data_IF_117447956112
#
_entry.id   IF_117447956112
#
_cell.length_a   1.000
_cell.length_b   1.000
_cell.length_c   1.000
_cell.angle_alpha   90.00
_cell.angle_beta   90.00
_cell.angle_gamma   90.00
#
_symmetry.space_group_name_H-M   'P 1'
#
loop_
_entity.id
_entity.type
_entity.pdbx_description
1 polymer ?
#
# COMPACT_ATOMS: atom_id res chain seq x y z
N UNK A 1 36.58 -22.37 44.83
CA UNK A 1 37.05 -20.85 44.71
C UNK A 1 36.23 -19.85 44.14
N UNK A 2 35.38 -19.09 44.85
CA UNK A 2 34.61 -17.48 44.02
C UNK A 2 35.46 -16.51 44.03
N UNK A 3 35.54 -16.50 43.01
CA UNK A 3 35.58 -15.14 43.12
C UNK A 3 34.99 -13.96 41.94
N UNK A 4 33.94 -12.97 42.90
CA UNK A 4 33.06 -12.06 42.58
C UNK A 4 33.71 -10.98 42.23
N UNK A 5 33.49 -10.16 40.89
CA UNK A 5 33.60 -9.23 40.23
C UNK A 5 32.84 -8.22 40.26
N UNK A 6 33.01 -6.56 41.30
CA UNK A 6 31.86 -5.79 41.29
C UNK A 6 32.47 -4.72 40.48
N UNK A 7 31.34 -3.91 40.08
CA UNK A 7 31.61 -2.83 39.39
C UNK A 7 31.34 -1.55 40.05
N UNK A 8 32.24 -0.55 39.94
CA UNK A 8 32.76 0.77 40.59
C UNK A 8 31.35 1.67 39.65
N UNK A 9 30.35 2.37 40.59
CA UNK A 9 29.74 3.25 40.16
C UNK A 9 30.58 4.35 40.25
N UNK A 10 30.39 4.87 38.97
CA UNK A 10 31.51 6.71 38.82
C UNK A 10 30.02 7.67 39.14
N UNK A 11 29.99 7.91 40.30
CA UNK A 11 28.85 9.22 40.20
C UNK A 11 29.61 10.59 39.80
N UNK A 12 29.29 10.87 38.70
CA UNK A 12 29.70 12.23 37.94
C UNK A 12 28.81 13.63 38.70
N UNK A 13 29.20 14.70 39.12
CA UNK A 13 28.30 15.81 39.71
C UNK A 13 28.64 16.41 38.81
N UNK A 14 27.05 17.25 38.26
CA UNK A 14 26.95 18.02 37.68
C UNK A 14 26.66 19.39 38.27
N UNK A 15 27.84 20.68 38.16
CA UNK A 15 27.74 21.79 38.98
C UNK A 15 26.86 22.68 37.74
N UNK A 16 25.77 23.24 38.48
CA UNK A 16 24.77 24.17 38.14
C UNK A 16 25.48 25.48 37.97
N UNK A 17 25.67 26.04 37.21
CA UNK A 17 25.91 27.84 36.74
C UNK A 17 25.02 28.59 37.25
N UNK A 18 24.49 29.58 37.71
CA UNK A 18 23.07 30.60 37.55
C UNK A 18 23.64 31.23 36.88
N UNK A 19 23.47 31.48 35.61
CA UNK A 19 22.89 33.08 35.21
C UNK A 19 22.06 34.02 36.04
N UNK A 20 22.34 35.33 36.10
CA UNK A 20 21.72 36.33 36.74
C UNK A 20 21.11 37.08 35.52
N UNK A 21 19.87 37.37 35.35
CA UNK A 21 19.05 38.39 34.54
C UNK A 21 19.89 39.83 34.18
N UNK A 22 20.66 40.73 33.35
CA UNK A 22 20.73 42.00 33.61
C UNK A 22 19.57 42.65 33.21
N UNK A 23 19.32 43.69 34.13
CA UNK A 23 18.06 44.79 33.43
C UNK A 23 18.55 45.37 32.36
N UNK A 24 17.91 45.55 31.52
CA UNK A 24 17.86 46.59 30.50
C UNK A 24 16.89 47.57 30.44
N UNK A 25 18.30 48.39 30.47
CA UNK A 25 17.97 49.82 30.57
C UNK A 25 16.71 50.56 29.44
N UNK A 26 15.71 51.54 29.55
CA UNK A 26 14.60 51.62 28.93
C UNK A 26 15.17 52.64 27.94
N UNK A 27 14.80 52.22 26.21
CA UNK A 27 15.09 53.05 25.68
C UNK A 27 13.85 53.32 25.06
N UNK A 28 13.99 55.27 24.71
CA UNK A 28 12.72 55.91 24.62
C UNK A 28 12.17 55.68 23.44
N UNK A 29 10.45 56.13 23.52
CA UNK A 29 9.54 55.95 22.22
C UNK A 29 10.01 57.19 21.59
N UNK A 30 10.03 56.97 20.20
CA UNK A 30 10.32 57.83 19.14
C UNK A 30 8.52 58.10 19.11
N UNK A 31 8.50 59.67 19.45
CA UNK A 31 7.42 60.12 18.94
C UNK A 31 7.26 60.39 17.59
N UNK A 32 5.91 60.82 16.83
CA UNK A 32 5.70 60.75 15.72
C UNK A 32 5.65 61.99 15.31
N UNK A 33 6.14 62.24 13.93
CA UNK A 33 6.55 63.59 13.01
C UNK A 33 5.14 63.65 12.72
N UNK A 34 4.90 64.77 12.01
CA UNK A 34 3.59 65.28 11.28
C UNK A 34 3.49 64.65 10.13
N UNK A 35 2.46 64.22 9.80
CA UNK A 35 2.03 63.26 8.50
C UNK A 35 2.18 64.17 7.33
N UNK A 36 3.05 64.01 6.37
CA UNK A 36 2.50 65.25 5.13
C UNK A 36 1.44 64.36 4.62
N UNK A 37 0.83 65.27 3.76
CA UNK A 37 -0.39 65.15 2.86
C UNK A 37 0.12 64.40 1.86
N UNK A 38 -0.55 62.87 1.62
CA UNK A 38 -0.82 62.06 0.32
C UNK A 38 -1.05 62.79 -0.48
N UNK A 39 -0.51 62.62 -1.87
CA UNK A 39 -1.00 63.34 -3.22
C UNK A 39 -1.93 62.31 -3.54
N UNK A 40 -2.89 62.62 -4.43
CA UNK A 40 -3.86 61.68 -5.35
C UNK A 40 -2.98 60.71 -5.83
N UNK A 41 -2.57 59.02 -5.83
CA UNK A 41 -2.18 58.31 -6.81
C UNK A 41 -3.13 57.95 -7.75
N UNK A 42 -2.81 58.59 -8.93
CA UNK A 42 -3.49 58.50 -10.12
C UNK A 42 -4.44 56.58 -10.47
N UNK A 43 -5.59 56.80 -11.34
CA UNK A 43 -5.58 55.37 -11.86
C UNK A 43 -4.44 54.30 -12.64
N UNK A 44 -4.28 53.57 -12.09
CA UNK A 44 -3.11 52.81 -13.01
C UNK A 44 -3.97 52.11 -13.84
N UNK A 45 -3.88 52.54 -15.69
CA UNK A 45 -4.34 51.76 -16.35
C UNK A 45 -4.17 50.13 -15.89
N UNK A 46 -5.29 49.09 -16.42
CA UNK A 46 -5.03 47.70 -16.16
C UNK A 46 -3.93 47.22 -16.89
N UNK A 47 -2.71 46.86 -16.49
CA UNK A 47 -1.88 46.72 -17.02
C UNK A 47 -2.25 44.75 -17.39
N UNK A 48 -2.28 45.09 -18.94
CA UNK A 48 -2.24 43.55 -19.52
C UNK A 48 -1.74 42.12 -18.86
N UNK A 49 -2.30 41.26 -18.83
CA UNK A 49 -1.54 40.19 -18.21
C UNK A 49 -0.42 39.57 -19.14
N UNK A 50 0.71 39.67 -18.53
CA UNK A 50 2.08 39.09 -18.96
C UNK A 50 1.60 38.20 -19.59
N UNK A 51 1.96 37.49 -21.05
CA UNK A 51 2.01 36.32 -21.21
C UNK A 51 2.59 35.05 -20.28
N UNK A 52 1.91 34.43 -20.23
CA UNK A 52 2.36 32.72 -18.87
C UNK A 52 3.45 32.24 -19.44
N UNK A 53 4.83 32.42 -18.73
CA UNK A 53 5.88 31.74 -19.26
C UNK A 53 5.33 30.06 -19.69
N UNK A 54 5.69 29.79 -21.03
CA UNK A 54 5.70 28.86 -21.71
C UNK A 54 6.53 27.81 -20.88
N UNK A 55 5.53 27.00 -19.98
CA UNK A 55 6.06 25.95 -19.50
C UNK A 55 7.27 25.29 -20.50
N UNK A 56 8.42 25.41 -19.90
CA UNK A 56 9.32 24.63 -20.58
C UNK A 56 9.43 23.38 -20.33
N UNK A 57 8.91 22.61 -21.24
CA UNK A 57 8.64 21.36 -20.93
C UNK A 57 10.24 20.47 -20.15
N UNK A 58 9.85 19.63 -18.96
CA UNK A 58 10.85 19.54 -18.29
C UNK A 58 11.16 18.14 -19.26
N UNK A 59 12.90 18.21 -19.03
CA UNK A 59 13.56 16.75 -20.30
C UNK A 59 12.41 16.03 -19.17
N UNK A 60 11.90 14.89 -20.28
CA UNK A 60 11.02 13.99 -20.23
C UNK A 60 11.45 12.76 -19.34
N UNK A 61 11.14 12.42 -18.01
CA UNK A 61 11.18 11.80 -17.20
C UNK A 61 11.09 10.19 -18.00
N UNK A 62 12.59 9.58 -18.25
CA UNK A 62 12.18 8.37 -18.67
C UNK A 62 10.95 7.20 -17.73
N UNK A 63 10.06 7.25 -18.32
CA UNK A 63 9.01 6.18 -17.41
C UNK A 63 8.88 5.24 -18.03
N UNK A 64 9.54 3.88 -17.32
CA UNK A 64 8.89 2.25 -18.30
C UNK A 64 7.99 1.86 -17.33
N UNK A 65 7.34 1.03 -18.02
CA UNK A 65 6.30 0.31 -17.41
C UNK A 65 6.16 -1.24 -17.60
N UNK A 66 5.70 -1.89 -16.58
CA UNK A 66 5.86 -3.42 -16.41
C UNK A 66 4.67 -3.84 -16.46
N UNK A 67 3.53 -4.46 -16.85
CA UNK A 67 2.53 -5.31 -16.04
C UNK A 67 2.59 -7.13 -16.64
N UNK A 68 1.88 -7.57 -15.84
CA UNK A 68 1.74 -8.78 -16.32
C UNK A 68 0.41 -8.74 -17.14
N UNK A 69 0.37 -9.89 -18.32
CA UNK A 69 -0.90 -10.44 -19.20
C UNK A 69 -1.64 -11.26 -18.54
N UNK A 70 -1.00 -12.29 -18.38
CA UNK A 70 -1.70 -13.64 -17.75
C UNK A 70 -1.83 -13.58 -16.72
N UNK A 71 -3.13 -14.22 -16.00
CA UNK A 71 -3.20 -14.37 -14.54
C UNK A 71 -3.94 -16.27 -15.17
N UNK A 72 -3.81 -17.24 -14.23
CA UNK A 72 -4.29 -18.31 -14.40
C UNK A 72 -5.76 -18.12 -14.49
N UNK A 73 -6.50 -19.34 -15.07
CA UNK A 73 -7.81 -18.96 -15.29
C UNK A 73 -8.86 -19.46 -14.00
N UNK A 74 -8.09 -19.79 -12.94
CA UNK A 74 -8.63 -20.14 -11.54
C UNK A 74 -8.86 -19.09 -10.62
N UNK A 75 -7.95 -17.88 -11.10
CA UNK A 75 -7.78 -16.81 -10.19
C UNK A 75 -7.44 -15.64 -11.20
N UNK A 76 -8.60 -15.61 -12.17
CA UNK A 76 -9.02 -14.41 -13.09
C UNK A 76 -9.71 -13.43 -11.88
N UNK A 77 -9.82 -13.94 -10.76
CA UNK A 77 -10.89 -12.55 -9.72
C UNK A 77 -10.09 -12.44 -8.63
N UNK A 78 -8.92 -12.74 -8.42
CA UNK A 78 -7.23 -12.39 -7.56
C UNK A 78 -6.65 -11.29 -8.18
N UNK A 79 -7.20 -9.95 -7.37
CA UNK A 79 -6.40 -9.26 -7.88
C UNK A 79 -4.80 -9.36 -7.74
N UNK A 80 -4.29 -10.34 -6.74
CA UNK A 80 -2.89 -10.66 -7.08
C UNK A 80 -2.60 -11.48 -7.94
N UNK A 81 -3.04 -12.12 -8.36
CA UNK A 81 -2.67 -12.51 -9.40
C UNK A 81 -3.22 -11.93 -10.95
N UNK A 82 -3.86 -11.07 -10.82
CA UNK A 82 -3.53 -10.30 -11.72
C UNK A 82 -2.02 -8.98 -12.12
N UNK A 83 -2.04 -8.61 -10.87
CA UNK A 83 -0.77 -8.04 -10.80
C UNK A 83 0.69 -8.54 -10.37
N UNK A 84 0.69 -10.06 -10.22
CA UNK A 84 2.07 -10.87 -9.87
C UNK A 84 1.80 -11.85 -10.12
N UNK A 85 2.73 -12.50 -10.45
CA UNK A 85 3.00 -13.93 -11.22
C UNK A 85 2.92 -15.09 -9.63
N UNK A 86 1.22 -15.25 -9.39
CA UNK A 86 1.26 -16.10 -7.91
C UNK A 86 0.50 -17.58 -8.64
N UNK A 87 1.53 -18.79 -8.63
CA UNK A 87 1.37 -20.46 -9.01
C UNK A 87 1.25 -21.06 -7.77
N UNK A 88 0.73 -22.15 -8.42
CA UNK A 88 1.71 -23.44 -7.36
C UNK A 88 1.71 -23.98 -8.48
N UNK A 89 2.86 -24.88 -8.36
CA UNK A 89 3.48 -26.00 -9.47
C UNK A 89 3.84 -27.32 -8.38
N UNK A 90 3.36 -28.47 -9.39
CA UNK A 90 4.21 -29.60 -9.01
C UNK A 90 5.36 -29.37 -9.32
N UNK A 91 6.45 -29.97 -8.59
CA UNK A 91 7.84 -30.77 -9.27
C UNK A 91 7.63 -31.58 -11.21
N UNK A 92 8.90 -30.98 -11.81
CA UNK A 92 8.73 -30.90 -13.29
C UNK A 92 7.89 -30.18 -14.15
N UNK A 93 6.80 -29.53 -13.27
CA UNK A 93 6.28 -28.35 -14.22
C UNK A 93 6.65 -27.57 -14.79
N UNK A 94 5.75 -27.37 -15.41
CA UNK A 94 6.02 -25.75 -16.41
C UNK A 94 4.97 -25.09 -16.76
N UNK A 95 5.19 -23.63 -16.40
CA UNK A 95 4.39 -22.54 -16.58
C UNK A 95 5.03 -21.55 -17.68
N UNK A 96 4.24 -20.88 -18.25
CA UNK A 96 4.15 -19.48 -19.44
C UNK A 96 3.34 -18.53 -18.88
N UNK A 97 4.15 -17.38 -18.66
CA UNK A 97 3.37 -16.17 -18.54
C UNK A 97 3.89 -14.36 -19.22
N UNK A 98 3.25 -14.29 -19.94
CA UNK A 98 3.70 -12.95 -20.27
C UNK A 98 3.56 -11.20 -19.71
N UNK A 99 4.65 -10.89 -19.77
CA UNK A 99 4.36 -9.29 -19.47
C UNK A 99 4.80 -8.69 -20.15
N UNK A 100 4.11 -7.45 -20.38
CA UNK A 100 3.58 -6.56 -21.26
C UNK A 100 4.90 -5.35 -20.82
N UNK A 101 6.44 -4.87 -21.43
CA UNK A 101 7.08 -3.42 -21.03
C UNK A 101 6.56 -2.83 -21.80
N UNK A 102 6.41 -1.26 -21.30
CA UNK A 102 6.40 0.14 -22.27
C UNK A 102 7.20 1.27 -21.80
N UNK A 103 7.54 1.74 -23.06
CA UNK A 103 7.69 3.08 -22.82
C UNK A 103 6.76 4.21 -22.81
N UNK A 104 6.65 4.49 -21.50
CA UNK A 104 5.62 5.56 -21.46
C UNK A 104 6.54 7.29 -21.54
N UNK A 105 7.65 7.21 -22.14
CA UNK A 105 8.07 8.49 -22.51
C UNK A 105 7.93 8.85 -23.76
N UNK A 106 8.15 9.87 -24.45
CA UNK A 106 8.31 10.48 -25.81
C UNK A 106 9.96 10.69 -26.48
N UNK A 107 10.77 9.44 -25.57
CA UNK A 107 12.01 9.58 -26.52
C UNK A 107 11.86 7.75 -26.79
N UNK A 108 13.24 7.37 -27.86
CA UNK A 108 12.90 6.31 -27.56
C UNK A 108 14.17 5.94 -26.18
N UNK A 109 14.23 4.32 -26.05
CA UNK A 109 14.92 4.23 -25.17
C UNK A 109 15.41 2.42 -24.86
N UNK A 110 16.33 2.01 -24.40
CA UNK A 110 16.77 0.66 -24.29
C UNK A 110 16.29 0.08 -22.78
N UNK A 111 16.04 -1.18 -22.75
CA UNK A 111 14.79 -1.45 -21.41
C UNK A 111 15.44 -3.15 -21.63
N UNK A 112 16.37 -3.17 -20.17
CA UNK A 112 17.25 -4.57 -20.21
C UNK A 112 15.85 -4.89 -19.46
N UNK A 113 15.62 -6.59 -19.55
CA UNK A 113 14.46 -7.13 -19.17
C UNK A 113 15.08 -8.71 -18.37
N UNK A 114 15.03 -8.78 -17.01
CA UNK A 114 15.42 -10.19 -16.72
C UNK A 114 15.35 -10.49 -15.01
N UNK A 115 15.15 -11.45 -14.56
CA UNK A 115 14.47 -12.33 -13.38
C UNK A 115 15.66 -11.94 -12.03
N UNK A 116 15.28 -11.68 -11.43
CA UNK A 116 16.45 -11.55 -9.94
C UNK A 116 15.75 -11.95 -8.48
N UNK A 117 16.31 -11.72 -7.63
CA UNK A 117 15.89 -12.79 -6.17
C UNK A 117 15.06 -12.14 -5.86
N UNK A 118 14.07 -12.11 -4.93
CA UNK A 118 13.58 -11.44 -3.78
C UNK A 118 13.33 -12.24 -2.75
N UNK A 119 12.61 -11.95 -1.56
CA UNK A 119 12.56 -12.93 -0.84
C UNK A 119 11.31 -11.93 0.29
N UNK A 120 10.95 -12.36 1.63
CA UNK A 120 10.18 -11.71 2.20
C UNK A 120 10.95 -11.46 4.00
N UNK A 121 11.02 -10.34 4.20
CA UNK A 121 12.05 -9.87 5.36
C UNK A 121 11.54 -8.51 5.82
N UNK A 122 11.17 -8.60 7.33
CA UNK A 122 10.52 -7.96 8.36
C UNK A 122 8.92 -7.51 7.99
N UNK A 123 8.08 -7.90 7.42
CA UNK A 123 6.97 -7.98 6.86
C UNK A 123 7.17 -6.94 5.30
N UNK A 124 7.80 -7.12 4.51
CA UNK A 124 7.88 -6.73 3.28
C UNK A 124 8.42 -7.73 1.96
N UNK A 125 8.35 -7.28 1.00
CA UNK A 125 8.75 -7.95 -0.36
C UNK A 125 9.92 -7.27 -0.47
N UNK A 126 11.25 -7.57 -0.16
CA UNK A 126 12.73 -7.12 -0.13
C UNK A 126 13.35 -7.66 -1.36
N UNK A 127 13.76 -7.07 -2.30
CA UNK A 127 14.40 -7.21 -3.17
C UNK A 127 15.64 -7.15 -3.08
N UNK A 128 16.64 -8.20 -3.90
CA UNK A 128 18.06 -8.49 -4.01
C UNK A 128 18.82 -7.87 -4.95
N UNK A 129 20.04 -7.24 -4.18
CA UNK A 129 20.43 -6.37 -4.95
C UNK A 129 21.09 -6.82 -6.74
N UNK A 130 20.82 -5.76 -7.04
CA UNK A 130 21.33 -5.81 -8.80
C UNK A 130 20.84 -7.34 -9.17
N UNK A 131 21.30 -8.01 -10.12
CA UNK A 131 20.57 -9.50 -10.77
C UNK A 131 21.01 -10.89 -9.90
N UNK A 132 20.99 -10.27 -8.57
CA UNK A 132 21.35 -11.72 -7.91
C UNK A 132 20.37 -12.86 -8.09
N UNK A 133 21.16 -14.24 -8.58
CA UNK A 133 19.69 -15.15 -8.68
C UNK A 133 19.61 -15.94 -7.62
N UNK A 134 18.57 -16.44 -7.42
CA UNK A 134 18.19 -17.87 -6.81
C UNK A 134 17.88 -19.01 -7.29
N UNK A 135 16.89 -20.00 -6.56
CA UNK A 135 16.22 -21.34 -7.24
C UNK A 135 14.78 -20.50 -8.46
N UNK A 136 13.98 -19.88 -7.77
CA UNK A 136 13.61 -19.40 -8.80
C UNK A 136 13.81 -18.58 -10.43
N UNK A 137 14.58 -17.94 -10.01
CA UNK A 137 15.22 -17.31 -11.30
C UNK A 137 16.26 -17.72 -11.83
N UNK A 138 16.59 -19.40 -11.28
CA UNK A 138 17.44 -20.46 -12.30
C UNK A 138 16.63 -20.95 -12.89
N UNK A 139 15.53 -21.00 -12.62
CA UNK A 139 14.42 -21.90 -13.30
C UNK A 139 13.63 -20.94 -14.24
N UNK A 140 13.65 -19.84 -14.54
CA UNK A 140 12.96 -18.64 -14.84
C UNK A 140 13.85 -18.27 -16.02
N UNK A 141 13.00 -18.57 -17.52
CA UNK A 141 13.62 -17.89 -18.40
C UNK A 141 12.79 -17.11 -19.61
N UNK A 142 13.50 -16.15 -19.87
CA UNK A 142 12.77 -14.87 -20.72
C UNK A 142 13.60 -15.33 -22.09
N UNK A 143 12.42 -14.86 -23.27
CA UNK A 143 12.67 -15.17 -24.87
C UNK A 143 13.30 -13.43 -25.50
N UNK A 144 12.89 -12.75 -24.04
CA UNK A 144 14.33 -11.28 -24.30
C UNK A 144 14.85 -11.01 -23.42
N UNK A 145 15.81 -10.65 -23.63
CA UNK A 145 16.66 -10.03 -22.44
C UNK A 145 17.06 -8.19 -22.17
N UNK A 146 16.72 -7.77 -23.78
CA UNK A 146 16.59 -5.89 -23.78
C UNK A 146 15.81 -6.15 -24.71
N UNK A 147 14.91 -4.92 -24.98
CA UNK A 147 14.14 -4.34 -26.10
C UNK A 147 14.41 -2.99 -26.33
N UNK A 148 14.42 -2.63 -27.95
CA UNK A 148 14.63 -1.14 -27.86
C UNK A 148 13.01 -0.61 -28.40
N UNK A 149 12.41 0.09 -27.74
CA UNK A 149 11.18 0.57 -27.85
C UNK A 149 11.43 2.07 -28.14
N UNK A 150 10.45 2.15 -29.27
CA UNK A 150 10.11 3.91 -29.84
C UNK A 150 9.57 4.33 -28.32
N UNK A 151 9.07 6.13 -28.73
CA UNK A 151 8.28 6.53 -28.27
C UNK A 151 6.96 6.37 -27.80
N UNK A 152 6.49 5.64 -26.72
CA UNK A 152 4.86 5.65 -26.87
C UNK A 152 4.90 3.74 -26.64
N UNK A 153 5.79 2.76 -27.27
CA UNK A 153 5.78 1.94 -27.64
C UNK A 153 6.05 0.68 -26.58
N UNK A 154 5.29 -0.54 -26.97
CA UNK A 154 5.27 -1.46 -26.42
C UNK A 154 5.69 -3.15 -26.90
N UNK A 155 6.02 -3.70 -25.88
CA UNK A 155 6.71 -5.21 -26.40
C UNK A 155 6.16 -5.98 -25.01
N UNK A 156 5.92 -7.35 -25.25
CA UNK A 156 5.63 -8.55 -24.87
C UNK A 156 6.80 -9.45 -24.74
N UNK A 157 7.27 -9.76 -23.45
CA UNK A 157 8.05 -10.51 -23.52
C UNK A 157 7.69 -12.13 -22.63
N UNK A 158 7.85 -13.37 -22.40
CA UNK A 158 7.65 -14.32 -22.72
C UNK A 158 8.72 -15.09 -21.24
N UNK A 159 8.09 -15.32 -20.20
CA UNK A 159 8.85 -15.92 -19.23
C UNK A 159 8.43 -17.25 -18.84
N UNK A 160 9.16 -18.05 -19.32
CA UNK A 160 8.84 -19.42 -18.80
C UNK A 160 9.30 -19.77 -18.02
N UNK A 161 8.93 -20.77 -16.58
CA UNK A 161 9.29 -20.93 -15.56
C UNK A 161 9.03 -22.75 -15.17
N UNK A 162 10.34 -23.29 -15.34
CA UNK A 162 10.63 -24.95 -15.11
C UNK A 162 11.20 -25.49 -14.03
N UNK A 163 10.29 -25.94 -13.32
CA UNK A 163 10.68 -26.08 -12.18
C UNK A 163 10.47 -27.51 -11.62
N UNK A 164 12.38 -27.83 -11.27
CA UNK A 164 12.72 -29.38 -11.48
C UNK A 164 12.02 -30.63 -10.87
N UNK A 165 12.37 -31.65 -11.26
CA UNK A 165 11.48 -32.51 -10.82
C UNK A 165 11.84 -32.99 -9.44
N UNK A 166 13.04 -32.77 -9.04
CA UNK A 166 13.53 -32.84 -7.79
C UNK A 166 14.05 -31.60 -6.21
N UNK A 167 12.60 -30.40 -7.20
CA UNK A 167 12.60 -29.22 -6.48
C UNK A 167 12.09 -29.70 -4.96
N UNK A 168 12.43 -29.12 -4.20
CA UNK A 168 11.78 -29.00 -2.25
C UNK A 168 10.55 -27.94 -2.25
N UNK A 169 9.33 -28.52 -2.13
CA UNK A 169 8.63 -28.15 -1.24
C UNK A 169 8.18 -26.80 -0.78
N UNK A 170 7.72 -25.67 -1.54
CA UNK A 170 7.74 -24.28 -0.60
C UNK A 170 7.47 -23.42 -1.24
N UNK A 171 7.29 -22.30 -0.86
CA UNK A 171 7.32 -20.74 -2.01
C UNK A 171 8.45 -20.39 -1.95
N UNK A 172 8.61 -19.68 -3.51
CA UNK A 172 9.71 -19.03 -3.41
C UNK A 172 9.67 -17.71 -4.28
N UNK A 173 10.13 -16.69 -4.15
CA UNK A 173 10.22 -15.67 -4.60
C UNK A 173 11.12 -14.97 -5.37
N UNK A 174 10.84 -14.35 -6.21
CA UNK A 174 11.57 -13.47 -7.33
C UNK A 174 11.00 -12.34 -7.98
N UNK A 175 11.58 -11.35 -8.81
CA UNK A 175 11.07 -10.19 -9.56
C UNK A 175 11.50 -10.45 -10.94
N UNK A 176 10.67 -10.07 -12.05
CA UNK A 176 11.04 -9.99 -13.18
C UNK A 176 11.12 -8.42 -13.66
N UNK A 177 12.18 -7.96 -13.78
CA UNK A 177 12.55 -6.64 -13.74
C UNK A 177 12.40 -5.98 -15.40
N UNK A 178 11.76 -4.90 -15.49
CA UNK A 178 12.00 -4.00 -16.54
C UNK A 178 13.24 -2.65 -16.64
N UNK A 179 14.47 -2.25 -16.64
CA UNK A 179 15.17 -1.49 -16.51
C UNK A 179 15.80 -0.70 -17.54
N UNK A 180 15.61 0.39 -17.29
CA UNK A 180 16.09 1.76 -18.32
C UNK A 180 17.81 1.87 -18.37
N UNK A 181 18.25 2.05 -19.17
CA UNK A 181 19.74 2.58 -18.84
C UNK A 181 19.65 3.68 -18.41
N UNK A 182 21.11 3.83 -17.75
CA UNK A 182 21.39 5.13 -16.87
C UNK A 182 21.17 6.19 -17.64
N UNK A 183 20.06 7.41 -17.74
CA UNK A 183 20.47 8.52 -18.20
C UNK A 183 21.12 9.53 -17.56
N UNK A 184 22.04 10.08 -18.16
CA UNK A 184 22.36 11.30 -18.11
C UNK A 184 21.46 13.02 -17.54
N UNK A 185 21.49 12.91 -16.03
CA UNK A 185 20.76 14.23 -15.73
C UNK A 185 21.93 15.42 -15.89
N UNK A 186 22.06 16.23 -17.42
CA UNK A 186 22.81 17.21 -17.33
C UNK A 186 23.05 18.45 -16.67
N UNK A 187 21.91 18.16 -15.50
CA UNK A 187 22.39 19.32 -14.72
C UNK A 187 22.31 18.94 -13.49
N UNK A 188 22.98 18.05 -13.02
CA UNK A 188 23.26 17.41 -11.99
C UNK A 188 24.35 15.98 -11.86
N UNK A 189 25.09 16.01 -12.75
CA UNK A 189 25.86 14.76 -13.16
C UNK A 189 25.64 13.63 -12.51
N UNK A 190 24.17 12.97 -12.36
CA UNK A 190 23.66 12.18 -11.74
C UNK A 190 22.77 10.94 -13.00
N UNK A 191 23.55 10.02 -12.49
CA UNK A 191 23.05 9.00 -13.52
C UNK A 191 21.64 8.54 -12.94
N UNK A 192 20.59 8.60 -13.24
CA UNK A 192 19.08 8.08 -13.02
C UNK A 192 18.87 6.49 -13.74
N UNK A 193 18.40 5.82 -12.31
CA UNK A 193 18.32 4.24 -13.69
C UNK A 193 16.88 4.15 -12.61
N UNK A 194 15.77 3.96 -14.20
CA UNK A 194 14.27 3.58 -13.32
C UNK A 194 14.29 1.89 -13.89
N UNK A 195 13.56 1.83 -12.69
CA UNK A 195 13.32 -0.18 -12.85
C UNK A 195 11.90 -0.16 -11.99
N UNK A 196 11.17 -0.86 -12.89
CA UNK A 196 9.54 -1.49 -12.73
C UNK A 196 9.71 -3.04 -12.58
N UNK A 197 9.00 -3.69 -11.80
CA UNK A 197 8.94 -5.53 -11.83
C UNK A 197 7.83 -6.14 -11.37
N UNK A 198 7.58 -6.89 -12.04
CA UNK A 198 6.20 -7.80 -11.88
C UNK A 198 6.63 -9.10 -10.57
N UNK A 199 6.06 -9.11 -9.74
CA UNK A 199 7.13 -10.06 -8.35
C UNK A 199 6.66 -11.60 -8.45
N UNK A 200 7.09 -12.32 -8.41
CA UNK A 200 6.75 -13.72 -8.35
C UNK A 200 6.57 -14.76 -7.45
N UNK A 201 5.79 -15.17 -6.84
CA UNK A 201 5.03 -15.74 -5.90
C UNK A 201 4.91 -17.20 -6.06
N UNK A 202 6.02 -18.30 -6.02
CA UNK A 202 5.86 -19.56 -6.84
C UNK A 202 6.20 -20.89 -5.76
N UNK A 203 5.21 -21.08 -5.39
CA UNK A 203 4.94 -22.51 -4.16
C UNK A 203 4.89 -23.69 -5.13
N UNK A 204 5.71 -24.45 -4.53
CA UNK A 204 6.40 -25.67 -5.32
C UNK A 204 5.61 -26.91 -4.26
N UNK A 205 5.00 -27.80 -4.80
CA UNK A 205 4.64 -29.01 -3.69
C UNK A 205 3.63 -30.17 -4.53
N UNK A 206 3.60 -30.86 -3.95
CA UNK A 206 2.62 -32.05 -4.80
C UNK A 206 1.08 -31.83 -4.00
N UNK A 207 0.29 -32.25 -4.86
CA UNK A 207 -1.04 -31.89 -4.25
C UNK A 207 -2.07 -31.06 -4.91
N UNK A 208 -2.53 -30.02 -4.04
CA UNK A 208 -3.20 -28.81 -4.32
C UNK A 208 -2.29 -27.53 -3.54
N UNK A 209 -2.64 -26.63 -3.91
CA UNK A 209 -2.29 -25.36 -3.80
C UNK A 209 -2.40 -25.34 -2.01
N UNK A 210 -1.43 -24.61 -0.97
CA UNK A 210 -1.42 -24.25 0.09
C UNK A 210 -3.10 -23.27 0.39
N UNK A 211 -3.25 -23.08 1.90
CA UNK A 211 -4.75 -22.51 2.02
C UNK A 211 -4.09 -21.37 2.44
N UNK A 212 -4.37 -19.80 1.79
CA UNK A 212 -3.99 -18.61 2.50
C UNK A 212 -5.35 -18.57 3.36
N UNK A 213 -4.43 -18.10 4.12
CA UNK A 213 -5.40 -17.11 5.47
C UNK A 213 -4.99 -16.37 6.37
N UNK A 214 -5.23 -15.23 7.25
CA UNK A 214 -4.47 -14.53 8.22
C UNK A 214 -5.84 -14.07 9.22
N UNK A 215 -5.04 -13.61 10.14
CA UNK A 215 -5.72 -13.35 11.59
C UNK A 215 -5.08 -11.90 12.05
N UNK A 216 -6.41 -11.04 12.01
CA UNK A 216 -5.92 -9.66 12.83
C UNK A 216 -6.06 -9.69 14.28
N UNK A 217 -5.04 -9.82 14.95
CA UNK A 217 -4.57 -10.44 16.66
C UNK A 217 -5.34 -9.33 17.09
N UNK A 218 -4.45 -8.10 16.94
CA UNK A 218 -4.98 -6.51 17.65
C UNK A 218 -4.33 -4.92 16.95
N UNK A 219 -5.14 -4.39 17.35
CA UNK A 219 -5.28 -2.96 17.43
C UNK A 219 -4.32 -1.65 17.91
N UNK A 220 -3.70 -1.34 17.59
CA UNK A 220 -3.10 -0.11 18.66
C UNK A 220 -3.13 0.84 17.92
N UNK A 221 -3.58 2.05 18.79
CA UNK A 221 -4.41 3.58 18.48
C UNK A 221 -2.43 3.86 18.79
N UNK A 222 -1.91 4.94 17.22
CA UNK A 222 -0.63 5.52 17.73
C UNK A 222 -0.76 7.11 17.62
N UNK A 223 0.12 7.82 17.83
CA UNK A 223 0.41 9.02 17.39
C UNK A 223 1.28 9.24 16.49
N UNK A 224 1.79 9.67 15.50
CA UNK A 224 3.29 9.67 14.52
C UNK A 224 4.28 11.33 15.27
N UNK A 225 4.76 11.00 15.60
CA UNK A 225 5.83 12.26 15.61
C UNK A 225 5.35 13.73 14.92
N UNK A 226 4.76 13.46 13.88
CA UNK A 226 3.80 14.43 13.26
C UNK A 226 2.62 15.17 13.62
N UNK A 227 2.37 14.61 14.73
CA UNK A 227 0.78 14.70 15.32
C UNK A 227 -0.01 13.94 14.74
N UNK A 228 0.12 12.80 13.26
CA UNK A 228 -1.00 12.49 12.56
C UNK A 228 -1.23 11.29 13.61
N UNK A 229 -2.70 10.89 13.90
CA UNK A 229 -3.29 9.86 14.60
C UNK A 229 -2.65 8.66 13.38
N UNK A 230 -1.99 7.34 13.98
CA UNK A 230 -1.93 6.13 12.94
C UNK A 230 -2.95 4.68 13.82
N UNK A 231 -3.68 4.05 13.03
CA UNK A 231 -3.88 2.87 13.94
C UNK A 231 -3.37 1.66 13.28
N UNK A 232 -2.31 0.87 14.24
CA UNK A 232 -1.44 -0.28 13.83
C UNK A 232 -1.79 -1.68 13.95
N UNK A 233 -2.60 -2.44 12.89
CA UNK A 233 -2.85 -3.34 13.48
C UNK A 233 -1.81 -4.66 13.41
N UNK A 234 -1.95 -5.71 14.03
CA UNK A 234 -0.97 -6.88 14.44
C UNK A 234 -1.54 -8.14 13.35
N UNK A 235 -1.23 -8.27 12.42
CA UNK A 235 -1.38 -9.44 11.64
C UNK A 235 -0.25 -10.44 11.33
N UNK A 236 -1.05 -11.98 11.61
CA UNK A 236 -0.77 -13.26 11.44
C UNK A 236 -0.90 -13.87 10.61
N UNK A 237 0.35 -14.01 9.66
CA UNK A 237 -0.24 -15.20 8.23
C UNK A 237 -0.40 -16.15 9.41
N UNK A 238 -1.74 -17.38 9.23
CA UNK A 238 -2.19 -18.75 9.77
C UNK A 238 -2.37 -19.73 8.14
N UNK A 239 -1.75 -19.11 6.99
CA UNK A 239 -1.99 -19.77 5.84
C UNK A 239 -0.80 -20.19 5.35
N UNK A 240 -0.30 -21.14 4.22
CA UNK A 240 0.87 -21.27 3.57
C UNK A 240 1.30 -21.20 2.52
N UNK A 241 0.68 -19.31 2.44
CA UNK A 241 0.49 -18.80 1.60
C UNK A 241 1.36 -17.22 1.83
N UNK A 242 2.77 -16.61 0.88
CA UNK A 242 2.22 -15.77 1.51
C UNK A 242 1.58 -14.46 0.93
N UNK A 243 1.29 -13.50 1.82
CA UNK A 243 0.09 -12.57 1.54
C UNK A 243 0.64 -11.01 1.34
N UNK A 244 -0.08 -10.37 0.56
CA UNK A 244 0.02 -9.07 0.43
C UNK A 244 -0.87 -8.21 1.12
N UNK A 245 -0.84 -7.12 2.46
CA UNK A 245 -2.02 -7.30 3.24
C UNK A 245 -2.15 -5.77 2.80
N UNK A 246 -3.28 -5.79 2.61
CA UNK A 246 -3.90 -4.03 2.28
C UNK A 246 -5.41 -4.06 2.86
N UNK A 247 -6.06 -2.85 2.95
CA UNK A 247 -7.67 -2.83 2.99
C UNK A 247 -7.55 -0.91 3.68
N UNK A 248 -8.44 -0.97 4.83
CA UNK A 248 -9.31 0.10 4.82
C UNK A 248 -9.93 -0.29 6.30
N UNK A 249 -10.01 1.27 7.10
CA UNK A 249 -10.63 1.53 8.14
C UNK A 249 -11.27 2.42 7.89
N UNK A 250 -12.31 2.17 8.80
CA UNK A 250 -13.70 3.21 9.09
C UNK A 250 -14.30 3.14 10.64
N UNK A 251 -14.09 4.16 10.52
CA UNK A 251 -14.37 5.22 11.94
C UNK A 251 -15.60 5.67 12.19
N UNK A 252 -16.40 4.89 13.57
CA UNK A 252 -17.52 5.05 14.15
C UNK A 252 -18.01 5.45 15.04
N UNK A 253 -19.02 5.89 15.18
CA UNK A 253 -19.42 6.38 17.09
C UNK A 253 -18.11 7.10 18.17
N UNK A 254 -17.71 8.52 16.98
CA UNK A 254 -16.70 9.29 17.59
C UNK A 254 -17.29 10.04 18.45
N UNK A 255 -16.36 11.41 18.48
CA UNK A 255 -17.05 12.51 19.72
C UNK A 255 -17.74 13.18 19.18
N UNK A 256 -19.10 13.04 19.64
CA UNK A 256 -20.52 13.75 18.97
C UNK A 256 -21.13 12.66 18.19
N UNK A 257 -20.87 11.65 17.75
CA UNK A 257 -21.44 10.62 17.01
C UNK A 257 -20.95 10.90 15.45
N UNK A 258 -19.62 11.42 15.62
CA UNK A 258 -18.71 11.57 14.05
C UNK A 258 -18.48 9.98 13.82
N UNK A 259 -18.18 10.27 12.17
CA UNK A 259 -18.09 8.91 11.41
C UNK A 259 -16.95 9.63 10.43
N UNK A 260 -15.76 9.04 10.33
CA UNK A 260 -14.47 9.06 9.21
C UNK A 260 -14.08 7.80 8.84
N UNK A 261 -13.49 7.91 7.48
CA UNK A 261 -12.99 7.06 6.14
C UNK A 261 -14.13 6.85 5.46
N UNK A 262 -13.71 6.14 4.39
CA UNK A 262 -12.53 4.60 4.86
C UNK A 262 -10.91 5.63 4.63
N UNK A 263 -10.39 4.90 5.21
CA UNK A 263 -8.76 5.36 5.31
C UNK A 263 -7.67 4.24 4.82
N UNK A 264 -6.86 4.49 3.92
CA UNK A 264 -6.25 2.97 3.45
C UNK A 264 -5.47 2.93 4.44
N UNK A 265 -4.79 1.26 4.82
CA UNK A 265 -4.04 1.30 5.14
C UNK A 265 -2.50 1.19 4.03
N UNK A 266 -1.70 1.42 4.72
CA UNK A 266 -0.40 1.83 4.17
C UNK A 266 0.19 0.48 3.13
N UNK A 267 0.97 0.95 1.91
CA UNK A 267 0.90 -0.52 1.22
C UNK A 267 2.00 -0.76 1.22
N UNK A 268 2.47 -2.38 1.22
CA UNK A 268 3.74 -2.60 1.14
C UNK A 268 4.11 -3.93 2.55
N UNK A 269 3.20 -4.28 3.14
CA UNK A 269 2.82 -5.28 4.03
C UNK A 269 2.99 -6.79 3.40
N UNK A 270 4.25 -8.13 3.47
CA UNK A 270 4.02 -8.48 2.97
C UNK A 270 4.24 -9.87 3.88
N UNK A 271 3.57 -11.17 4.33
CA UNK A 271 3.93 -11.88 5.24
C UNK A 271 4.01 -13.00 4.79
N UNK A 272 5.13 -14.03 5.01
CA UNK A 272 5.77 -15.07 4.78
C UNK A 272 4.46 -16.47 5.77
N UNK A 273 4.77 -17.02 5.05
CA UNK A 273 3.40 -18.06 5.74
C UNK A 273 4.28 -18.58 7.58
N UNK A 274 3.05 -17.83 8.63
CA UNK A 274 3.59 -18.28 10.09
C UNK A 274 3.75 -17.13 10.45
N UNK A 275 4.25 -15.88 9.66
CA UNK A 275 5.11 -15.09 10.23
C UNK A 275 3.73 -13.77 10.50
N UNK A 276 4.24 -12.76 11.26
CA UNK A 276 3.43 -11.69 12.23
C UNK A 276 4.03 -10.65 11.72
N UNK A 277 3.17 -9.50 11.23
CA UNK A 277 3.94 -8.06 10.69
C UNK A 277 2.81 -6.96 10.94
N UNK A 278 2.66 -6.14 10.75
CA UNK A 278 2.12 -4.92 10.97
C UNK A 278 1.50 -3.85 9.88
N UNK A 279 0.18 -3.89 9.75
CA UNK A 279 -0.60 -3.05 8.93
C UNK A 279 -0.77 -1.86 9.61
N UNK A 280 -0.17 -0.69 8.62
CA UNK A 280 -0.56 0.61 9.20
C UNK A 280 -1.45 1.28 8.71
N UNK A 281 -2.52 2.02 9.14
CA UNK A 281 -3.54 2.72 8.71
C UNK A 281 -3.17 4.37 9.32
N UNK A 282 -2.82 5.58 8.46
CA UNK A 282 -2.91 7.09 8.86
C UNK A 282 -4.29 7.64 8.42
N UNK A 283 -4.23 8.25 9.44
CA UNK A 283 -5.79 9.08 9.80
C UNK A 283 -5.68 10.43 9.11
N UNK A 284 -6.59 11.56 9.18
CA UNK A 284 -6.50 12.41 9.21
C UNK A 284 -6.53 13.19 10.58
N UNK A 285 -5.27 14.22 10.41
CA UNK A 285 -4.58 15.16 11.69
C UNK A 285 -5.60 15.68 12.30
N UNK A 286 -6.42 16.06 11.57
CA UNK A 286 -7.52 16.67 12.59
C UNK A 286 -8.67 15.62 13.39
N UNK A 287 -8.16 14.43 13.45
CA UNK A 287 -9.23 13.61 14.46
C UNK A 287 -9.13 13.80 15.72
N UNK A 288 -10.48 13.74 15.96
CA UNK A 288 -10.49 13.65 17.87
C UNK A 288 -9.59 12.77 18.20
N UNK A 289 -9.19 12.81 19.92
CA UNK A 289 -8.08 11.32 20.13
C UNK A 289 -9.46 10.54 20.34
N UNK A 290 -10.74 10.71 20.42
CA UNK A 290 -11.79 9.56 20.62
C UNK A 290 -12.76 9.40 21.91
N UNK A 291 -13.40 8.55 22.61
CA UNK A 291 -13.22 6.65 22.04
C UNK A 291 -13.70 6.96 20.68
N UNK A 292 -13.11 5.80 19.78
CA UNK A 292 -13.58 6.06 18.60
C UNK A 292 -14.07 3.99 18.84
N UNK A 293 -15.11 3.80 17.93
CA UNK A 293 -15.46 2.41 17.38
C UNK A 293 -14.38 2.11 16.06
N UNK A 294 -13.82 1.36 15.47
CA UNK A 294 -12.96 1.29 14.48
C UNK A 294 -13.83 -0.07 13.76
N UNK A 295 -13.62 0.04 12.35
CA UNK A 295 -13.87 -1.26 11.89
C UNK A 295 -12.74 -1.38 10.51
N UNK A 296 -12.02 -2.45 10.98
CA UNK A 296 -10.65 -2.17 10.22
C UNK A 296 -11.16 -3.91 9.38
N UNK A 297 -11.37 -3.67 8.03
CA UNK A 297 -11.15 -4.67 6.86
C UNK A 297 -9.55 -5.08 6.16
N UNK A 298 -9.20 -5.73 6.59
CA UNK A 298 -8.25 -6.19 5.52
C UNK A 298 -8.17 -7.47 4.39
N UNK A 299 -7.50 -7.58 3.92
CA UNK A 299 -7.90 -8.81 2.65
C UNK A 299 -6.19 -8.62 1.72
N UNK A 300 -5.81 -9.84 1.33
CA UNK A 300 -4.83 -10.35 0.70
C UNK A 300 -5.68 -11.63 -0.52
N UNK A 301 -5.68 -10.84 -1.64
CA UNK A 301 -6.37 -11.54 -2.85
C UNK A 301 -7.84 -11.61 -2.76
N UNK A 302 -8.09 -12.81 -2.67
CA UNK A 302 -9.90 -13.41 -2.56
C UNK A 302 -9.57 -13.31 -0.65
N UNK A 303 -8.88 -13.12 0.26
CA UNK A 303 -9.09 -13.38 1.71
C UNK A 303 -9.16 -11.98 2.23
N UNK A 304 -10.28 -11.97 2.51
CA UNK A 304 -10.88 -10.90 3.43
C UNK A 304 -11.29 -11.15 5.04
N UNK A 305 -10.59 -10.29 5.87
CA UNK A 305 -10.98 -10.22 7.43
C UNK A 305 -11.61 -8.58 7.92
N UNK A 306 -12.33 -9.04 8.58
CA UNK A 306 -12.78 -7.39 9.30
C UNK A 306 -13.02 -7.86 10.61
N UNK A 307 -12.51 -6.49 11.26
CA UNK A 307 -12.23 -6.70 12.99
C UNK A 307 -12.84 -5.63 13.75
N UNK A 308 -13.64 -5.37 14.75
CA UNK A 308 -13.76 -4.45 15.23
C UNK A 308 -13.38 -4.18 16.43
N UNK A 309 -12.98 -2.87 16.83
CA UNK A 309 -12.55 -2.25 18.72
C UNK A 309 -12.93 -0.99 18.47
N UNK A 310 -12.87 -0.59 19.79
CA UNK A 310 -12.72 0.60 20.56
C UNK A 310 -11.61 1.14 20.90
N UNK A 311 -11.13 2.16 20.14
CA UNK A 311 -9.94 2.79 20.81
C UNK A 311 -9.72 4.40 21.28
N UNK A 312 -8.67 4.71 21.98
CA UNK A 312 -9.07 6.12 21.91
C UNK A 312 -7.28 6.35 21.73
N UNK A 313 -7.29 7.36 20.70
CA UNK A 313 -5.97 7.85 20.35
C UNK A 313 -4.94 9.00 21.28
N UNK A 314 -3.76 8.48 21.57
CA UNK A 314 -2.89 9.35 22.46
C UNK A 314 -2.75 10.60 22.30
N UNK A 315 -2.85 11.92 22.82
CA UNK A 315 -2.82 13.25 22.50
C UNK A 315 -1.79 13.60 21.96
N UNK A 316 -0.51 13.12 23.30
CA UNK A 316 0.86 13.32 22.71
C UNK A 316 0.99 12.86 21.22
N UNK A 317 1.99 13.80 20.53
CA UNK A 317 2.96 13.20 19.35
C UNK A 317 3.92 12.21 19.80
N UNK A 318 3.99 11.05 19.24
CA UNK A 318 5.09 9.83 19.14
C UNK A 318 4.22 8.88 20.45
N UNK A 319 2.72 9.17 21.12
CA UNK A 319 2.56 8.25 21.64
C UNK A 319 1.97 7.03 21.49
N UNK A 320 1.92 6.27 22.33
CA UNK A 320 1.32 4.58 21.57
C UNK A 320 0.15 4.54 22.87
N UNK A 321 -0.50 4.38 21.98
CA UNK A 321 -2.21 3.75 23.22
C UNK A 321 -2.34 2.47 23.34
N UNK A 322 -3.39 2.26 24.18
CA UNK A 322 -3.39 0.97 24.53
C UNK A 322 -3.82 0.15 23.44
N UNK A 323 -3.06 -1.03 23.20
CA UNK A 323 -3.80 -2.60 21.94
C UNK A 323 -4.80 -3.13 22.99
N UNK A 324 -5.75 -3.24 21.94
CA UNK A 324 -7.13 -3.71 22.13
C UNK A 324 -7.00 -5.49 21.07
N UNK A 325 -7.32 -5.94 21.47
CA UNK A 325 -7.53 -7.46 20.79
C UNK A 325 -8.78 -7.33 19.95
N UNK A 326 -8.81 -7.63 18.59
CA UNK A 326 -9.15 -7.32 17.59
C UNK A 326 -10.71 -8.03 17.52
N UNK A 327 -11.69 -7.83 18.03
CA UNK A 327 -13.30 -9.08 17.52
C UNK A 327 -13.08 -9.08 15.97
N UNK A 328 -13.39 -10.22 15.95
CA UNK A 328 -14.32 -10.34 14.82
C UNK A 328 -15.20 -9.62 14.36
N UNK A 329 -15.60 -9.16 13.50
CA UNK A 329 -16.33 -7.89 12.84
C UNK A 329 -17.54 -8.98 12.18
N UNK A 330 -18.62 -9.26 12.61
CA UNK A 330 -19.74 -9.94 12.27
C UNK A 330 -20.79 -9.27 11.15
N UNK A 331 -20.61 -9.95 9.89
CA UNK A 331 -20.79 -9.68 8.51
C UNK A 331 -22.11 -8.94 8.66
N UNK A 332 -21.87 -7.72 8.18
CA UNK A 332 -23.25 -7.35 8.01
C UNK A 332 -24.18 -7.92 7.45
N UNK A 333 -25.29 -8.83 7.99
CA UNK A 333 -26.70 -8.96 7.58
C UNK A 333 -27.47 -8.05 7.04
N UNK A 334 -27.41 -7.97 5.75
CA UNK A 334 -28.51 -6.90 5.25
C UNK A 334 -29.63 -7.38 5.87
N UNK A 335 -30.56 -6.03 6.25
CA UNK A 335 -32.44 -6.62 7.08
C UNK A 335 -32.46 -6.99 5.76
N UNK A 336 -33.12 -8.38 6.26
CA UNK A 336 -34.08 -9.55 5.99
C UNK A 336 -35.27 -8.94 5.43
N UNK A 337 -35.48 -7.92 6.04
CA UNK A 337 -36.84 -7.08 5.26
C UNK A 337 -37.04 -6.55 3.91
N UNK A 338 -36.07 -6.51 3.11
CA UNK A 338 -36.15 -6.25 1.10
C UNK A 338 -36.32 -7.24 0.57
N UNK A 339 -35.81 -8.59 1.52
CA UNK A 339 -36.45 -9.66 0.07
C UNK A 339 -37.47 -10.40 0.37
N UNK A 340 -38.00 -10.05 1.29
CA UNK A 340 -39.87 -10.15 1.53
C UNK A 340 -40.40 -9.46 1.13
N UNK A 341 -39.76 -8.03 0.76
CA UNK A 341 -40.91 -6.98 0.38
C UNK A 341 -41.09 -7.15 -1.39
N UNK A 342 -40.13 -7.94 -2.33
CA UNK A 342 -39.93 -8.01 -3.86
C UNK A 342 -40.59 -9.92 -4.03
N UNK A 343 -40.75 -10.65 -3.17
CA UNK A 343 -41.84 -12.03 -3.06
C UNK A 343 -42.88 -11.82 -2.63
N UNK A 344 -43.19 -10.59 -2.08
CA UNK A 344 -44.91 -11.22 -1.90
C UNK A 344 -45.44 -9.65 -3.32
N UNK A 345 -44.80 -9.34 -3.67
CA UNK A 345 -45.29 -8.35 -4.57
C UNK A 345 -45.57 -9.08 -5.96
N UNK A 346 -44.05 -9.82 -6.66
CA UNK A 346 -44.26 -10.97 -7.11
C UNK A 346 -45.36 -11.93 -7.30
N UNK A 347 -45.99 -12.30 -6.29
CA UNK A 347 -47.19 -13.53 -5.55
C UNK A 347 -48.22 -12.88 -6.09
N UNK A 348 -48.96 -11.81 -5.65
CA UNK A 348 -49.67 -10.61 -5.83
C UNK A 348 -49.82 -10.23 -7.40
N UNK A 349 -49.49 -9.87 -8.27
CA UNK A 349 -48.76 -9.92 -9.75
C UNK A 349 -49.39 -10.91 -10.33
N UNK A 350 -49.09 -12.03 -9.94
CA UNK A 350 -49.03 -13.24 -10.39
C UNK A 350 -50.66 -14.13 -10.34
N UNK A 351 -50.70 -14.12 -9.66
CA UNK A 351 -52.02 -13.94 -9.01
C UNK A 351 -53.32 -12.93 -9.98
N UNK A 352 -53.48 -12.08 -9.70
CA UNK A 352 -54.18 -11.46 -10.75
C UNK A 352 -53.49 -11.69 -12.36
N UNK A 353 -52.93 -12.18 -12.95
CA UNK A 353 -53.00 -12.11 -14.15
C UNK A 353 -53.17 -13.36 -14.18
N UNK A 354 -53.36 -14.36 -13.86
CA UNK A 354 -53.60 -16.01 -13.44
C UNK A 354 -55.32 -15.63 -13.36
N UNK A 355 -55.84 -14.99 -12.45
CA UNK A 355 -57.54 -14.71 -12.21
C UNK A 355 -58.06 -13.86 -13.85
N UNK A 356 -57.27 -12.84 -14.49
CA UNK A 356 -58.09 -12.24 -15.37
C UNK A 356 -56.93 -13.04 -16.67
N UNK A 357 -56.73 -14.14 -17.34
CA UNK A 357 -56.27 -15.49 -18.16
C UNK A 357 -57.47 -16.00 -18.07
N UNK A 358 -58.16 -16.97 -16.39
CA UNK A 358 -59.00 -17.80 -16.15
C UNK A 358 -60.41 -17.00 -16.91
N UNK A 359 -60.73 -15.68 -16.77
CA UNK A 359 -61.78 -15.18 -17.01
C UNK A 359 -61.81 -14.70 -18.38
N UNK A 360 -60.49 -14.70 -19.19
CA UNK A 360 -60.88 -15.33 -21.28
C UNK A 360 -61.18 -15.81 -21.19
N UNK A 361 -60.89 -17.43 -21.07
CA UNK A 361 -60.70 -18.42 -21.62
C UNK A 361 -62.11 -19.34 -20.70
N UNK A 362 -63.09 -17.97 -20.97
CA UNK A 362 -64.99 -18.36 -20.29
C UNK A 362 -66.06 -17.99 -21.21
N UNK A 363 -65.43 -16.69 -21.90
CA UNK A 363 -66.43 -16.34 -22.85
C UNK A 363 -66.13 -16.95 -24.43
#
# INVERSE_FOLDING_TARGET
MRRYVVPLLALAAVQAVGVLPAAADGMPTPVPGPVEPVEPVEPMEPMEPAPAPSAEASPGTRTVGIKLLDAPEDRRADPRAQAYIVDHLAPGATIERRVEVSNRSSEPMHVDVYAAAAGITKGQFAFAPDRTPNELTGWTSLDASGLDLAAHESAQVRAVIRVPGDAAAGERYGVIWAQTGPSPDRAHNLKLLGRVGVRMYVDVGPGGEPASNFEIEQVTPARGRDGRAELHARVHNTGGRALDVGGALALLDGPGGLRAGPFSAKTGTTLAPGERGEAVVPLDPRLPDGPWTVRLTLRSGLVEHAADATVTFPAAPGGTGQAVTASAAEPESLPTSVVGGLSAVGLAAGSLLFLRYRRRSRR
#
